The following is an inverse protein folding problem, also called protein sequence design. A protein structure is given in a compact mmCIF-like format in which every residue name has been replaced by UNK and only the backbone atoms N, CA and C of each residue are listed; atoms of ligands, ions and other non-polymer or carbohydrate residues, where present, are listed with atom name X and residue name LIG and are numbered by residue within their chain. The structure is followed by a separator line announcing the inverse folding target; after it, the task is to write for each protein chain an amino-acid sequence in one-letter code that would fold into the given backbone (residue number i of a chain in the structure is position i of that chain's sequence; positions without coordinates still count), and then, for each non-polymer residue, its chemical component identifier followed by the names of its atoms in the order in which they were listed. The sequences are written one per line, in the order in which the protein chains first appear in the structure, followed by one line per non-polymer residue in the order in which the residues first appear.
data_IF_105003240772
#
_entry.id   IF_105003240772
#
_cell.length_a   1.000
_cell.length_b   1.000
_cell.length_c   1.000
_cell.angle_alpha   90.00
_cell.angle_beta   90.00
_cell.angle_gamma   90.00
#
_symmetry.space_group_name_H-M   'P 1'
#
loop_
_entity.id
_entity.type
_entity.pdbx_description
1 polymer ?
#
# COMPACT_ATOMS: atom_id res chain seq x y z
N UNK A 1 -6.19 -9.22 33.57
CA UNK A 1 -6.25 -10.30 33.21
C UNK A 1 -7.23 -9.37 31.66
N UNK A 2 -7.91 -8.23 31.61
CA UNK A 2 -9.13 -7.62 30.56
C UNK A 2 -8.10 -6.80 29.84
N UNK A 3 -6.93 -6.35 30.01
CA UNK A 3 -5.98 -5.43 29.15
C UNK A 3 -5.30 -6.62 28.36
N UNK A 4 -4.92 -7.84 28.52
CA UNK A 4 -4.41 -8.68 27.54
C UNK A 4 -5.25 -8.75 26.06
N UNK A 5 -6.75 -8.69 26.39
CA UNK A 5 -8.07 -8.96 25.67
C UNK A 5 -7.82 -8.31 24.57
N UNK A 6 -7.50 -6.76 25.19
CA UNK A 6 -7.83 -5.50 24.13
C UNK A 6 -6.53 -5.63 23.66
N UNK A 7 -5.37 -5.75 23.67
CA UNK A 7 -3.87 -6.08 23.24
C UNK A 7 -3.85 -6.89 22.07
N UNK A 8 -4.97 -8.47 22.13
CA UNK A 8 -4.90 -8.84 21.24
C UNK A 8 -5.65 -8.26 19.87
N UNK A 9 -6.95 -8.13 20.13
CA UNK A 9 -8.17 -7.40 19.09
C UNK A 9 -6.85 -6.06 18.81
N UNK A 10 -6.15 -5.87 19.10
CA UNK A 10 -5.52 -4.33 18.31
C UNK A 10 -4.55 -4.85 17.40
N UNK A 11 -4.16 -5.70 17.71
CA UNK A 11 -2.93 -6.68 17.09
C UNK A 11 -3.46 -7.39 15.53
N UNK A 12 -4.68 -7.88 15.51
CA UNK A 12 -5.34 -8.37 14.61
C UNK A 12 -6.21 -6.86 14.14
N UNK A 13 -6.63 -5.79 14.70
CA UNK A 13 -6.93 -4.85 13.62
C UNK A 13 -5.89 -4.14 12.41
N UNK A 14 -4.54 -4.30 13.09
CA UNK A 14 -3.59 -4.08 11.60
C UNK A 14 -2.82 -4.67 10.89
N UNK A 15 -3.38 -6.11 11.48
CA UNK A 15 -2.98 -7.03 10.12
C UNK A 15 -3.72 -7.41 8.72
N UNK A 16 -4.81 -6.72 8.96
CA UNK A 16 -5.56 -7.16 7.34
C UNK A 16 -6.50 -5.94 6.82
N UNK A 17 -6.68 -6.12 5.62
CA UNK A 17 -7.40 -4.72 5.03
C UNK A 17 -9.19 -5.30 5.63
N UNK A 18 -9.69 -4.48 5.87
CA UNK A 18 -11.45 -4.49 5.96
C UNK A 18 -11.68 -4.07 4.99
N UNK A 19 -13.23 -4.75 4.90
CA UNK A 19 -13.82 -5.04 3.63
C UNK A 19 -14.50 -2.89 3.52
N UNK A 20 -14.30 -2.34 4.00
CA UNK A 20 -14.54 -1.17 3.73
C UNK A 20 -13.80 -0.23 3.09
N UNK A 21 -12.34 -0.67 3.41
CA UNK A 21 -11.32 -0.55 3.27
C UNK A 21 -10.99 -0.55 1.65
N UNK A 22 -11.47 -2.22 1.73
CA UNK A 22 -11.30 -2.95 -0.11
C UNK A 22 -12.12 -1.98 -1.06
N UNK A 23 -13.33 -1.52 -0.73
CA UNK A 23 -13.96 -0.88 -1.01
C UNK A 23 -13.86 0.27 -1.78
N UNK A 24 -13.34 1.58 -0.76
CA UNK A 24 -13.38 2.80 -0.48
C UNK A 24 -11.69 3.32 -0.66
N UNK A 25 -10.68 2.36 -1.12
CA UNK A 25 -9.38 2.59 -1.23
C UNK A 25 -9.31 3.54 -2.74
N UNK A 26 -8.21 4.63 -3.03
CA UNK A 26 -8.18 5.12 -4.20
C UNK A 26 -6.73 4.59 -4.32
N UNK A 27 -6.87 3.46 -5.44
CA UNK A 27 -5.79 2.22 -5.88
C UNK A 27 -4.82 3.17 -6.34
N UNK A 28 -5.19 4.31 -6.89
CA UNK A 28 -3.66 4.72 -7.63
C UNK A 28 -3.11 5.30 -6.57
N UNK A 29 -3.80 6.38 -5.52
CA UNK A 29 -3.20 6.91 -4.40
C UNK A 29 -2.08 5.74 -3.83
N UNK A 30 -3.10 4.47 -3.41
CA UNK A 30 -1.74 3.37 -2.82
C UNK A 30 -1.01 2.94 -3.54
N UNK A 31 -1.28 2.92 -5.48
CA UNK A 31 0.21 2.53 -5.64
C UNK A 31 1.31 3.73 -5.61
N UNK A 32 0.99 4.69 -5.66
CA UNK A 32 1.80 6.06 -5.80
C UNK A 32 2.17 6.01 -4.14
N UNK A 33 1.58 5.98 -3.20
CA UNK A 33 2.67 5.80 -1.84
C UNK A 33 3.11 4.70 -1.55
N UNK A 34 2.55 3.53 -2.26
CA UNK A 34 3.79 2.17 -2.24
C UNK A 34 5.01 2.62 -2.43
N UNK A 35 4.89 3.20 -3.78
CA UNK A 35 6.49 3.11 -4.09
C UNK A 35 7.00 4.60 -4.10
N UNK A 36 6.49 5.63 -3.87
CA UNK A 36 7.36 6.79 -3.78
C UNK A 36 7.46 6.61 -2.15
N UNK A 37 7.05 6.74 -0.98
CA UNK A 37 7.13 6.87 0.63
C UNK A 37 7.88 5.41 1.32
N UNK A 38 7.12 4.54 0.39
CA UNK A 38 7.87 2.91 0.92
C UNK A 38 8.87 2.73 0.12
N UNK A 39 9.03 3.21 -1.27
CA UNK A 39 9.77 2.10 -2.04
C UNK A 39 9.50 0.98 -2.27
N UNK A 40 8.60 0.54 -1.89
CA UNK A 40 8.12 -1.14 -2.38
C UNK A 40 8.01 -1.46 -3.58
N UNK A 41 7.97 -2.92 -3.70
CA UNK A 41 7.56 -3.39 -5.34
C UNK A 41 5.99 -3.41 -5.27
N UNK A 42 5.31 -3.48 -6.17
CA UNK A 42 3.67 -3.52 -6.69
C UNK A 42 3.61 -4.31 -5.25
N UNK A 43 2.36 -4.58 -4.88
CA UNK A 43 1.91 -5.04 -3.78
C UNK A 43 0.59 -5.08 -4.16
N UNK A 44 -0.17 -5.07 -5.26
CA UNK A 44 -1.36 -5.25 -6.09
C UNK A 44 -1.94 -6.90 -5.77
N UNK A 45 -1.01 -7.61 -6.22
CA UNK A 45 -1.31 -9.03 -6.15
C UNK A 45 -1.94 -9.43 -4.68
N UNK A 46 -1.02 -8.88 -3.68
CA UNK A 46 -1.78 -9.54 -2.54
C UNK A 46 -2.72 -8.44 -1.80
N UNK A 47 -3.06 -7.34 -2.08
CA UNK A 47 -4.08 -6.60 -2.35
C UNK A 47 -5.57 -7.34 -2.72
N UNK A 48 -5.05 -7.80 -3.53
CA UNK A 48 -6.28 -8.78 -4.61
C UNK A 48 -6.35 -9.57 -4.41
N UNK A 49 -5.82 -10.72 -2.98
CA UNK A 49 -5.85 -11.54 -2.28
C UNK A 49 -6.68 -11.44 -1.37
N UNK A 50 -6.58 -10.35 -0.44
CA UNK A 50 -6.88 -10.01 0.71
C UNK A 50 -8.61 -9.68 0.32
N UNK A 51 -8.67 -8.60 -0.77
CA UNK A 51 -9.89 -8.17 -0.86
C UNK A 51 -10.82 -9.17 -1.55
N UNK A 52 -10.40 -10.49 -2.16
CA UNK A 52 -11.04 -11.26 -2.63
C UNK A 52 -12.17 -11.89 -1.99
N UNK A 53 -12.03 -11.83 -0.23
CA UNK A 53 -12.60 -12.54 0.61
C UNK A 53 -13.81 -11.54 0.71
N UNK A 54 -13.95 -10.49 0.42
CA UNK A 54 -14.87 -9.81 0.51
C UNK A 54 -15.75 -10.03 -0.65
N UNK A 55 -15.09 -10.35 -2.14
CA UNK A 55 -15.31 -10.01 -3.53
C UNK A 55 -15.30 -8.85 -3.96
N UNK A 56 -14.18 -7.93 -3.58
CA UNK A 56 -14.00 -6.40 -4.04
C UNK A 56 -12.54 -7.02 -4.86
N UNK A 57 -12.60 -6.34 -6.31
CA UNK A 57 -11.39 -6.78 -7.05
C UNK A 57 -10.94 -4.92 -7.13
N UNK A 58 -9.90 -5.06 -6.48
CA UNK A 58 -9.05 -4.05 -6.78
C UNK A 58 -8.72 -3.41 -8.47
N UNK A 59 -8.53 -2.32 -8.71
CA UNK A 59 -8.39 -1.68 -10.11
C UNK A 59 -6.96 -1.64 -9.85
N UNK A 60 -6.21 -2.64 -10.70
CA UNK A 60 -4.83 -2.83 -10.79
C UNK A 60 -4.28 -1.98 -11.72
N UNK A 61 -5.30 -1.16 -12.59
CA UNK A 61 -4.48 -0.37 -13.84
C UNK A 61 -4.76 0.55 -13.25
N UNK A 62 -5.47 1.55 -11.67
CA UNK A 62 -5.14 2.64 -11.41
C UNK A 62 -3.97 1.97 -10.33
N UNK A 63 -3.76 1.17 -10.04
CA UNK A 63 -2.72 1.26 -8.73
C UNK A 63 -1.48 0.93 -9.21
N UNK A 64 -1.29 0.19 -10.82
CA UNK A 64 -0.40 0.47 -11.70
C UNK A 64 0.42 1.79 -11.99
N UNK A 65 -0.80 2.69 -12.60
CA UNK A 65 -0.22 3.87 -13.05
C UNK A 65 -0.19 4.88 -11.71
N UNK A 66 -0.61 4.54 -10.64
CA UNK A 66 -0.06 5.43 -9.63
C UNK A 66 1.48 5.17 -8.57
N UNK A 67 1.49 3.59 -9.35
CA UNK A 67 2.76 3.49 -8.62
C UNK A 67 3.63 3.92 -9.57
N UNK A 68 3.85 3.63 -10.73
CA UNK A 68 4.90 3.95 -11.84
C UNK A 68 5.50 5.81 -11.86
N UNK A 69 3.88 6.37 -10.97
CA UNK A 69 4.09 8.02 -10.95
C UNK A 69 5.05 8.13 -9.38
N UNK A 70 4.95 7.23 -8.47
CA UNK A 70 5.32 7.28 -7.65
C UNK A 70 6.87 6.90 -7.55
N UNK A 71 6.88 5.81 -8.42
CA UNK A 71 8.67 5.02 -8.48
C UNK A 71 9.49 6.18 -8.82
N UNK A 72 9.03 7.03 -9.93
CA UNK A 72 9.86 8.07 -11.06
C UNK A 72 10.25 8.67 -9.70
N UNK A 73 9.25 9.85 -8.74
CA UNK A 73 9.12 10.01 -7.85
C UNK A 73 10.49 10.12 -6.67
N UNK A 74 10.65 8.73 -6.54
CA UNK A 74 11.20 8.15 -5.66
C UNK A 74 12.54 8.34 -5.57
N UNK A 75 12.70 7.34 -7.30
CA UNK A 75 13.69 7.72 -8.09
C UNK A 75 14.68 9.08 -8.29
N UNK A 76 13.79 9.91 -8.27
CA UNK A 76 14.18 11.19 -8.80
C UNK A 76 14.83 11.97 -7.21
N UNK A 77 14.15 11.58 -6.19
CA UNK A 77 14.92 11.74 -4.91
C UNK A 77 16.27 11.41 -4.49
N UNK A 78 16.06 9.82 -4.63
CA UNK A 78 17.24 9.09 -4.15
C UNK A 78 18.35 9.51 -5.54
N UNK A 79 18.33 9.22 -6.58
CA UNK A 79 19.22 10.11 -7.59
C UNK A 79 19.93 11.12 -7.18
N UNK A 80 18.69 12.25 -7.09
CA UNK A 80 19.38 13.48 -6.40
C UNK A 80 20.45 13.81 -5.45
N UNK A 81 20.48 13.10 -4.15
CA UNK A 81 21.04 12.65 -3.36
C UNK A 81 22.31 11.97 -3.78
N UNK A 82 22.15 11.01 -4.73
CA UNK A 82 23.47 10.30 -5.15
C UNK A 82 24.02 11.32 -6.05
N UNK A 83 23.63 12.35 -6.82
CA UNK A 83 24.12 12.87 -7.72
C UNK A 83 25.09 13.95 -6.91
N UNK A 84 24.49 14.66 -5.70
CA UNK A 84 25.38 15.66 -5.04
C UNK A 84 26.33 14.71 -4.37
N UNK A 85 26.48 13.54 -4.57
CA UNK A 85 28.26 13.26 -3.84
C UNK A 85 29.11 13.08 -4.73
N UNK A 86 28.70 12.75 -6.24
CA UNK A 86 29.80 12.89 -7.68
C UNK A 86 30.44 14.85 -7.93
#
# INVERSE_FOLDING_TARGET
MHAAVLFVAFLSACASLSESECRSTNWFQLGMRDADVYGSRPMIDQYAHRCAAFGVTPDEAAYMAGWYDGDLEYRRRTNQGQGSDL
#
